data_IF_550412261838
#
_entry.id   IF_550412261838
#
_cell.length_a   1.000
_cell.length_b   1.000
_cell.length_c   1.000
_cell.angle_alpha   90.00
_cell.angle_beta   90.00
_cell.angle_gamma   90.00
#
_symmetry.space_group_name_H-M   'P 1'
#
loop_
_entity.id
_entity.type
_entity.pdbx_description
1 polymer ?
#
# COMPACT_ATOMS: atom_id res chain seq x y z
N UNK A 1 -50.87 6.85 3.43
CA UNK A 1 -50.65 5.89 2.95
C UNK A 1 -49.16 6.17 2.53
N UNK A 2 -48.20 5.71 2.28
CA UNK A 2 -46.86 5.41 1.95
C UNK A 2 -45.94 6.66 0.76
N UNK A 3 -45.13 6.82 1.71
CA UNK A 3 -43.81 7.80 0.98
C UNK A 3 -43.48 6.84 -0.38
N UNK A 4 -43.52 7.63 -1.66
CA UNK A 4 -42.64 6.85 -2.85
C UNK A 4 -41.08 8.09 -2.74
N UNK A 5 -40.35 7.64 -2.89
CA UNK A 5 -39.17 7.80 -2.79
C UNK A 5 -38.58 7.36 -4.50
N UNK A 6 -38.82 8.25 -5.20
CA UNK A 6 -37.95 8.31 -6.95
C UNK A 6 -36.67 7.93 -6.26
N UNK A 7 -36.59 6.63 -6.93
CA UNK A 7 -34.93 5.88 -7.37
C UNK A 7 -34.26 7.06 -8.45
N UNK A 8 -33.18 6.85 -8.91
CA UNK A 8 -32.66 7.67 -9.78
C UNK A 8 -31.94 6.41 -10.71
N UNK A 9 -32.27 6.60 -12.15
CA UNK A 9 -31.89 5.07 -12.82
C UNK A 9 -30.08 5.31 -12.90
N UNK A 10 -29.55 4.27 -12.46
CA UNK A 10 -28.43 3.98 -12.70
C UNK A 10 -28.13 3.61 -14.36
N UNK A 11 -26.18 4.19 -14.62
CA UNK A 11 -26.11 4.44 -15.92
C UNK A 11 -25.93 2.90 -15.78
N UNK A 12 -25.82 2.13 -17.41
CA UNK A 12 -25.36 1.20 -17.61
C UNK A 12 -23.68 1.07 -17.65
N UNK A 13 -23.43 0.12 -16.84
CA UNK A 13 -21.34 0.16 -17.03
C UNK A 13 -21.41 -0.09 -18.59
N UNK A 14 -20.79 0.30 -19.62
CA UNK A 14 -20.18 -0.24 -20.52
C UNK A 14 -19.51 -1.27 -20.87
N UNK A 15 -19.92 -2.52 -21.13
CA UNK A 15 -18.98 -3.56 -21.45
C UNK A 15 -18.26 -3.76 -22.65
N UNK A 16 -17.43 -3.46 -22.82
CA UNK A 16 -16.41 -3.49 -24.02
C UNK A 16 -15.01 -3.67 -24.18
N UNK A 17 -15.47 -5.12 -24.34
CA UNK A 17 -13.75 -6.01 -25.18
C UNK A 17 -13.25 -6.32 -24.32
N UNK A 18 -12.97 -7.34 -23.18
CA UNK A 18 -12.29 -8.73 -22.24
C UNK A 18 -11.15 -9.45 -23.01
N UNK A 19 -10.79 -9.45 -24.02
CA UNK A 19 -9.80 -10.22 -24.85
C UNK A 19 -8.60 -9.60 -25.21
N UNK A 20 -8.80 -8.05 -25.62
CA UNK A 20 -6.94 -7.58 -25.59
C UNK A 20 -6.62 -6.92 -24.32
N UNK A 21 -7.31 -6.31 -23.39
CA UNK A 21 -6.91 -5.58 -22.07
C UNK A 21 -5.80 -7.04 -21.27
N UNK A 22 -6.58 -8.31 -21.23
CA UNK A 22 -5.71 -9.15 -20.49
C UNK A 22 -4.57 -9.65 -20.75
N UNK A 23 -4.05 -9.57 -22.14
CA UNK A 23 -2.99 -9.66 -22.56
C UNK A 23 -1.73 -8.91 -22.31
N UNK A 24 -1.79 -7.90 -22.35
CA UNK A 24 -1.37 -6.16 -22.39
C UNK A 24 -1.32 -6.43 -20.49
N UNK A 25 -1.91 -6.73 -19.58
CA UNK A 25 -1.87 -6.66 -18.06
C UNK A 25 -0.96 -7.87 -17.62
N UNK A 26 -0.78 -8.99 -18.90
CA UNK A 26 0.04 -10.14 -17.81
C UNK A 26 1.49 -9.86 -18.53
N UNK A 27 2.27 -9.00 -19.60
CA UNK A 27 3.06 -8.62 -19.77
C UNK A 27 3.97 -7.54 -19.21
N UNK A 28 3.37 -6.80 -18.89
CA UNK A 28 3.29 -5.17 -17.47
C UNK A 28 3.62 -5.95 -16.96
N UNK A 29 3.00 -7.24 -16.24
CA UNK A 29 3.00 -7.56 -14.93
C UNK A 29 4.23 -8.35 -14.74
N UNK A 30 4.69 -9.14 -15.62
CA UNK A 30 6.28 -9.47 -15.94
C UNK A 30 7.27 -8.86 -16.17
N UNK A 31 7.00 -7.92 -16.79
CA UNK A 31 7.99 -6.47 -16.98
C UNK A 31 8.56 -6.26 -15.45
N UNK A 32 7.45 -5.94 -14.47
CA UNK A 32 7.70 -5.50 -13.48
C UNK A 32 8.54 -6.71 -12.47
N UNK A 33 7.97 -7.94 -12.52
CA UNK A 33 8.81 -9.00 -11.56
C UNK A 33 9.81 -8.96 -12.15
N UNK A 34 10.49 -9.10 -13.44
CA UNK A 34 11.77 -9.19 -14.04
C UNK A 34 12.75 -7.77 -13.40
N UNK A 35 11.97 -6.44 -13.10
CA UNK A 35 12.47 -5.17 -12.78
C UNK A 35 12.85 -5.56 -11.18
N UNK A 36 11.61 -5.88 -10.51
CA UNK A 36 12.09 -6.20 -8.84
C UNK A 36 13.23 -7.39 -8.85
N UNK A 37 13.41 -8.40 -9.62
CA UNK A 37 14.32 -9.57 -9.12
C UNK A 37 15.60 -8.93 -9.60
N UNK A 38 16.09 -7.30 -10.37
CA UNK A 38 17.48 -6.73 -11.20
C UNK A 38 17.51 -5.86 -9.73
N UNK A 39 16.32 -5.05 -9.28
CA UNK A 39 16.44 -3.84 -8.45
C UNK A 39 17.15 -4.36 -6.80
N UNK A 40 16.09 -5.76 -6.73
CA UNK A 40 16.41 -6.73 -5.53
C UNK A 40 18.09 -7.14 -5.36
N UNK A 41 18.88 -7.47 -6.84
CA UNK A 41 19.68 -7.43 -6.77
C UNK A 41 20.79 -6.29 -6.73
N UNK A 42 20.48 -5.08 -6.99
CA UNK A 42 21.60 -4.24 -7.31
C UNK A 42 21.49 -3.41 -5.83
N UNK A 43 20.45 -3.18 -5.20
CA UNK A 43 20.41 -1.96 -4.27
C UNK A 43 20.79 -2.60 -3.03
N UNK A 44 21.64 -1.76 -2.07
CA UNK A 44 21.60 -2.03 -0.86
C UNK A 44 21.17 -2.71 -0.40
N UNK A 45 21.47 -3.61 0.57
CA UNK A 45 20.71 -4.39 1.71
C UNK A 45 20.96 -4.55 2.98
N UNK A 46 20.00 -4.51 4.56
CA UNK A 46 20.49 -4.44 5.49
C UNK A 46 19.39 -5.49 6.36
N UNK A 47 19.86 -5.71 7.43
CA UNK A 47 19.09 -6.49 8.39
C UNK A 47 18.26 -5.71 8.54
N UNK A 48 16.69 -6.49 8.67
CA UNK A 48 15.52 -5.72 9.09
C UNK A 48 15.50 -6.07 10.76
N UNK A 49 15.09 -5.44 11.80
CA UNK A 49 14.28 -5.79 12.45
C UNK A 49 13.32 -6.93 12.89
N UNK A 50 12.41 -7.00 11.77
CA UNK A 50 11.13 -8.04 11.78
C UNK A 50 11.61 -9.20 9.96
N UNK A 51 12.00 -8.55 9.43
CA UNK A 51 12.59 -9.20 7.85
C UNK A 51 13.88 -9.50 7.93
N UNK A 52 14.36 -10.68 7.54
CA UNK A 52 15.82 -11.07 7.71
C UNK A 52 16.55 -9.79 6.54
N UNK A 53 16.30 -9.26 5.24
CA UNK A 53 16.86 -7.90 4.98
C UNK A 53 15.62 -7.22 4.20
N UNK A 54 16.22 -5.90 4.20
CA UNK A 54 16.03 -4.81 4.13
C UNK A 54 16.43 -4.35 2.30
N UNK A 55 15.52 -3.28 1.77
CA UNK A 55 16.18 -2.92 0.49
C UNK A 55 15.98 -1.69 0.67
N UNK A 56 17.20 -0.64 0.35
CA UNK A 56 16.79 0.92 0.35
C UNK A 56 16.31 1.51 -1.38
N UNK A 57 15.31 1.49 -1.34
CA UNK A 57 14.79 2.20 -2.61
C UNK A 57 14.19 3.56 -2.29
N UNK A 58 14.03 4.19 -3.35
CA UNK A 58 14.38 5.73 -2.97
C UNK A 58 14.26 6.60 -2.01
N UNK A 59 15.60 5.93 -0.96
CA UNK A 59 16.12 6.32 0.15
C UNK A 59 14.81 6.30 1.35
N UNK A 60 14.07 5.60 1.47
CA UNK A 60 13.23 4.10 2.37
C UNK A 60 13.92 2.82 2.70
N UNK A 61 13.81 2.02 3.13
CA UNK A 61 14.09 0.55 3.87
C UNK A 61 12.49 0.01 4.00
N UNK A 62 12.80 -0.62 2.88
CA UNK A 62 11.14 -1.46 2.74
C UNK A 62 11.74 -3.29 2.56
N UNK A 63 10.61 -3.74 3.18
CA UNK A 63 10.53 -5.38 3.20
C UNK A 63 10.51 -5.46 1.55
N UNK A 64 11.28 -6.72 0.83
CA UNK A 64 11.38 -6.90 0.10
C UNK A 64 10.33 -7.80 -0.91
N UNK A 65 9.68 -8.40 0.26
CA UNK A 65 8.13 -9.65 -0.56
C UNK A 65 7.23 -8.64 -0.13
N UNK A 66 7.03 -7.78 0.56
CA UNK A 66 5.55 -7.15 0.98
C UNK A 66 5.52 -5.05 0.41
N UNK A 67 6.61 -4.62 1.29
CA UNK A 67 6.42 -3.01 0.90
C UNK A 67 7.01 -3.16 -0.41
N UNK A 68 8.41 -3.49 -0.81
CA UNK A 68 8.88 -3.20 -2.04
C UNK A 68 8.65 -3.80 -3.39
N UNK A 69 7.70 -4.87 -3.29
CA UNK A 69 7.01 -5.30 -4.46
C UNK A 69 5.79 -4.26 -5.05
N UNK A 70 4.95 -4.55 -3.72
CA UNK A 70 3.77 -3.52 -3.70
C UNK A 70 3.94 -2.48 -3.90
N UNK A 71 5.15 -1.16 -3.84
CA UNK A 71 5.40 0.08 -4.02
C UNK A 71 5.84 0.19 -5.82
N UNK A 72 6.39 -0.62 -6.39
CA UNK A 72 6.74 -1.14 -7.56
C UNK A 72 5.69 -1.59 -8.51
N UNK A 73 4.73 -2.58 -8.02
CA UNK A 73 3.48 -2.67 -8.48
C UNK A 73 2.36 -1.27 -9.02
N UNK A 74 2.40 -0.39 -7.78
CA UNK A 74 2.13 0.43 -8.18
C UNK A 74 2.54 1.54 -8.53
N UNK A 75 3.55 1.92 -8.74
CA UNK A 75 4.47 2.60 -9.56
C UNK A 75 3.94 2.61 -11.13
N UNK A 76 4.27 1.51 -11.58
CA UNK A 76 4.06 0.47 -12.71
C UNK A 76 2.47 0.48 -13.20
N UNK A 77 1.43 0.14 -12.28
CA UNK A 77 0.16 -0.50 -13.08
C UNK A 77 -1.37 0.58 -12.48
N UNK A 78 -0.58 1.08 -11.71
CA UNK A 78 -1.76 1.80 -10.78
C UNK A 78 -2.27 3.16 -11.76
N UNK A 79 -3.19 3.79 -12.27
CA UNK A 79 -3.32 4.64 -12.86
C UNK A 79 -4.24 5.27 -12.43
N UNK A 80 -3.66 6.28 -11.40
CA UNK A 80 -4.93 7.04 -10.80
C UNK A 80 -5.74 8.21 -11.47
N UNK A 81 -6.95 8.54 -11.17
CA UNK A 81 -7.84 9.24 -11.60
C UNK A 81 -8.03 10.73 -11.14
N UNK A 82 -8.32 11.27 -12.04
CA UNK A 82 -8.75 12.51 -10.70
C UNK A 82 -9.87 12.82 -9.63
N UNK A 83 -10.44 11.97 -9.75
CA UNK A 83 -11.55 11.45 -8.76
C UNK A 83 -11.04 10.66 -7.28
N UNK A 84 -9.93 9.84 -7.41
CA UNK A 84 -9.31 9.13 -6.42
C UNK A 84 -8.72 10.02 -5.10
N UNK A 85 -8.91 9.15 -4.05
CA UNK A 85 -8.37 10.07 -2.65
C UNK A 85 -7.71 9.23 -2.26
N UNK A 86 -6.29 9.33 -1.70
CA UNK A 86 -5.74 8.46 -1.21
C UNK A 86 -5.24 8.56 0.47
N UNK A 87 -5.59 7.67 1.31
CA UNK A 87 -5.54 7.66 2.50
C UNK A 87 -3.93 7.10 2.33
N UNK A 88 -3.03 7.92 3.25
CA UNK A 88 -1.98 7.43 3.42
C UNK A 88 -1.50 7.40 5.12
N UNK A 89 -1.15 6.42 5.65
CA UNK A 89 -0.92 6.24 6.87
C UNK A 89 0.14 6.06 7.47
N UNK A 90 1.34 5.84 8.37
CA UNK A 90 2.43 5.35 8.93
C UNK A 90 1.90 4.77 9.92
N UNK A 91 2.66 3.09 10.05
CA UNK A 91 3.06 2.49 11.39
C UNK A 91 3.89 3.26 12.15
N UNK A 92 3.21 3.54 13.23
CA UNK A 92 3.99 4.23 14.24
C UNK A 92 4.09 2.85 15.06
N UNK A 93 5.25 2.37 15.71
CA UNK A 93 5.59 0.82 16.89
C UNK A 93 5.62 1.72 18.13
N UNK A 94 4.21 2.20 18.93
CA UNK A 94 4.79 3.18 20.07
C UNK A 94 5.93 2.15 20.83
N UNK A 95 6.84 2.68 21.39
CA UNK A 95 7.73 1.91 22.11
C UNK A 95 7.40 2.41 23.44
N UNK A 96 6.47 3.40 23.95
CA UNK A 96 6.93 4.30 25.24
C UNK A 96 5.56 3.66 25.67
N UNK A 97 4.25 2.61 25.14
CA UNK A 97 3.24 2.43 26.16
C UNK A 97 3.51 1.28 27.43
N UNK A 98 4.60 1.86 28.27
CA UNK A 98 4.40 1.33 29.41
C UNK A 98 3.87 2.07 30.36
N UNK A 99 2.42 1.45 30.70
CA UNK A 99 1.70 1.76 31.70
C UNK A 99 2.13 1.51 33.37
N UNK A 100 3.48 1.90 33.45
CA UNK A 100 4.37 1.48 35.19
C UNK A 100 4.29 3.44 35.47
N UNK A 101 4.33 4.53 34.83
CA UNK A 101 5.02 5.95 35.07
C UNK A 101 3.99 6.42 36.05
N UNK A 102 2.72 6.61 36.47
CA UNK A 102 1.44 7.59 36.92
C UNK A 102 1.52 6.61 38.48
N UNK A 103 3.07 7.03 38.83
CA UNK A 103 2.83 6.95 40.70
C UNK A 103 2.01 8.57 41.31
N UNK A 104 0.47 8.74 41.44
CA UNK A 104 0.52 9.77 42.53
C UNK A 104 1.41 9.53 43.59
N UNK A 105 2.31 10.33 44.00
CA UNK A 105 2.42 10.63 45.44
C UNK A 105 1.15 11.08 46.11
N UNK A 106 1.52 10.97 47.50
CA UNK A 106 -0.03 11.00 48.32
C UNK A 106 0.06 12.82 48.44
N UNK A 107 -0.96 13.45 48.29
CA UNK A 107 -0.66 14.66 48.60
C UNK A 107 -0.76 15.75 49.76
N UNK A 108 0.58 15.96 50.19
CA UNK A 108 0.75 16.82 51.53
C UNK A 108 -0.53 17.90 51.50
N UNK A 109 -0.70 17.67 53.19
CA UNK A 109 -1.20 18.23 54.01
C UNK A 109 -2.97 18.61 53.73
#
# INVERSE_FOLDING_TARGET
MSEGGASLPSKPCQETSLNNEKQDDEEAYQETIAKYGELVLSLPKERGWMTQHLVQYQGFWLSPACDFKGALMLQHHFHARPSDIFLATFQITDDKFNASGLTFGPAAE
#
